data_IF_994944757536
#
_entry.id   IF_994944757536
#
_cell.length_a   1.000
_cell.length_b   1.000
_cell.length_c   1.000
_cell.angle_alpha   90.00
_cell.angle_beta   90.00
_cell.angle_gamma   90.00
#
_symmetry.space_group_name_H-M   'P 1'
#
loop_
_entity.id
_entity.type
_entity.pdbx_description
1 polymer ?
#
# COMPACT_ATOMS: atom_id res chain seq x y z
N UNK A 1 3.44 -21.81 -3.92
CA UNK A 1 3.57 -20.50 -4.79
C UNK A 1 3.56 -19.20 -3.31
N UNK A 2 4.16 -17.95 -3.89
CA UNK A 2 4.29 -17.23 -2.65
C UNK A 2 3.56 -15.83 -3.46
N UNK A 3 2.86 -15.05 -2.33
CA UNK A 3 2.39 -13.99 -2.78
C UNK A 3 3.01 -12.62 -2.08
N UNK A 4 2.87 -11.56 -2.41
CA UNK A 4 2.70 -9.94 -1.33
C UNK A 4 1.62 -8.91 -1.84
N UNK A 5 1.14 -9.45 -1.06
CA UNK A 5 -0.32 -8.01 -1.24
C UNK A 5 0.05 -6.70 -0.47
N UNK A 6 -0.15 -5.96 -1.15
CA UNK A 6 0.12 -4.48 -0.80
C UNK A 6 -0.62 -3.25 -0.96
N UNK A 7 -1.21 -2.20 -0.15
CA UNK A 7 -1.82 -1.14 -0.99
C UNK A 7 -1.90 -0.12 0.12
N UNK A 8 -1.75 0.94 -0.78
CA UNK A 8 -1.65 2.80 -0.24
C UNK A 8 -2.64 2.73 0.77
N UNK A 9 -3.89 2.43 0.46
CA UNK A 9 -5.05 2.65 1.58
C UNK A 9 -4.86 1.43 2.61
N UNK A 10 -4.66 0.43 2.29
CA UNK A 10 -4.05 -0.70 3.03
C UNK A 10 -4.95 -1.39 4.03
N UNK A 11 -5.96 -1.15 4.11
CA UNK A 11 -6.98 -2.00 4.96
C UNK A 11 -7.50 -3.09 3.96
N UNK A 12 -8.44 -2.92 3.65
CA UNK A 12 -9.67 -3.77 2.81
C UNK A 12 -8.94 -4.45 1.80
N UNK A 13 -8.62 -3.69 0.43
CA UNK A 13 -8.13 -4.49 -0.40
C UNK A 13 -6.85 -5.48 -0.44
N UNK A 14 -6.01 -5.53 0.24
CA UNK A 14 -4.60 -6.16 1.09
C UNK A 14 -5.36 -7.30 1.32
N UNK A 15 -6.02 -7.39 2.53
CA UNK A 15 -6.68 -8.56 2.84
C UNK A 15 -7.90 -9.13 1.96
N UNK A 16 -8.74 -8.29 1.00
CA UNK A 16 -9.45 -8.99 0.09
C UNK A 16 -8.95 -9.95 -1.17
N UNK A 17 -7.68 -9.37 -1.78
CA UNK A 17 -6.50 -9.80 -2.43
C UNK A 17 -5.50 -11.37 -1.82
N UNK A 18 -5.49 -11.35 -0.37
CA UNK A 18 -4.93 -12.51 0.53
C UNK A 18 -6.23 -13.70 0.30
N UNK A 19 -7.34 -13.46 0.69
CA UNK A 19 -8.26 -13.95 0.79
C UNK A 19 -8.76 -14.65 -0.44
N UNK A 20 -8.93 -13.98 -1.64
CA UNK A 20 -8.69 -14.32 -3.48
C UNK A 20 -7.62 -15.17 -3.36
N UNK A 21 -6.60 -15.15 -3.38
CA UNK A 21 -5.90 -15.58 -3.69
C UNK A 21 -5.77 -16.95 -2.97
N UNK A 22 -5.89 -17.33 -1.44
CA UNK A 22 -5.88 -18.21 -0.45
C UNK A 22 -7.42 -19.25 -1.27
N UNK A 23 -8.29 -18.83 -0.94
CA UNK A 23 -9.64 -19.49 -1.51
C UNK A 23 -9.21 -20.49 -2.92
N UNK A 24 -8.84 -19.86 -3.95
CA UNK A 24 -8.56 -19.91 -5.10
C UNK A 24 -7.56 -20.92 -5.48
N UNK A 25 -6.53 -20.60 -4.34
CA UNK A 25 -5.51 -21.61 -4.22
C UNK A 25 -5.77 -23.24 -3.86
N UNK A 26 -6.16 -23.01 -2.57
CA UNK A 26 -7.24 -24.41 -1.96
C UNK A 26 -7.97 -24.69 -3.08
N UNK A 27 -9.21 -24.47 -3.49
CA UNK A 27 -9.78 -24.75 -5.00
C UNK A 27 -8.84 -25.42 -6.26
N UNK A 28 -7.83 -25.17 -6.07
CA UNK A 28 -7.02 -25.58 -7.43
C UNK A 28 -5.35 -26.74 -6.41
N UNK A 29 -5.97 -27.04 -5.38
CA UNK A 29 -4.95 -28.09 -4.74
C UNK A 29 -3.71 -27.13 -4.29
N UNK A 30 -3.17 -25.61 -4.59
CA UNK A 30 -2.06 -25.53 -4.57
C UNK A 30 -1.58 -24.62 -3.50
N UNK A 31 -0.60 -25.37 -2.75
CA UNK A 31 0.54 -24.55 -1.71
C UNK A 31 0.00 -22.97 -2.15
N UNK A 32 0.03 -21.79 -1.12
CA UNK A 32 0.11 -20.66 -1.25
C UNK A 32 0.73 -19.57 -0.13
N UNK A 33 1.42 -19.40 0.17
CA UNK A 33 1.96 -18.37 1.16
C UNK A 33 1.75 -17.02 1.02
N UNK A 34 0.95 -15.94 1.07
CA UNK A 34 0.17 -14.86 1.48
C UNK A 34 1.06 -13.94 2.20
N UNK A 35 1.92 -12.75 1.95
CA UNK A 35 2.24 -12.05 3.19
C UNK A 35 1.71 -10.57 2.50
N UNK A 36 1.17 -9.57 3.62
CA UNK A 36 0.42 -8.82 3.56
C UNK A 36 1.12 -7.35 4.21
N UNK A 37 1.16 -6.62 3.55
CA UNK A 37 1.67 -5.12 4.10
C UNK A 37 0.19 -4.11 4.05
N UNK A 38 -0.19 -4.07 5.09
CA UNK A 38 -1.59 -3.18 5.09
C UNK A 38 -0.95 -1.63 5.48
N UNK A 39 -2.05 -1.30 6.01
CA UNK A 39 -1.66 0.12 7.38
C UNK A 39 -0.69 -0.46 8.48
N UNK A 40 -1.35 -1.44 8.87
CA UNK A 40 -0.64 -1.68 10.10
C UNK A 40 1.04 -2.60 9.83
N UNK A 41 1.15 -2.23 9.01
CA UNK A 41 2.37 -3.18 8.69
C UNK A 41 2.49 -4.29 7.99
N UNK A 42 3.88 -5.21 7.80
CA UNK A 42 3.52 -6.47 7.50
C UNK A 42 2.89 -7.52 8.25
N UNK A 43 2.70 -8.44 7.67
CA UNK A 43 1.45 -9.38 8.20
C UNK A 43 2.30 -10.87 7.70
N UNK A 44 2.44 -11.76 8.06
CA UNK A 44 2.95 -13.07 7.74
C UNK A 44 3.93 -12.98 6.40
N UNK A 45 5.13 -12.16 6.86
CA UNK A 45 6.32 -12.09 6.08
C UNK A 45 6.95 -13.16 5.73
N UNK A 46 7.32 -13.57 4.32
CA UNK A 46 7.42 -14.61 3.96
C UNK A 46 9.30 -14.94 4.13
N UNK A 47 9.24 -16.12 4.73
CA UNK A 47 11.14 -16.38 4.75
C UNK A 47 11.98 -16.65 3.71
N UNK A 48 13.34 -16.61 4.30
CA UNK A 48 13.91 -16.82 2.68
C UNK A 48 13.90 -18.60 2.52
N UNK A 49 13.31 -18.95 2.99
CA UNK A 49 13.17 -20.53 3.13
C UNK A 49 11.84 -20.73 2.05
N UNK A 50 11.18 -20.10 2.58
CA UNK A 50 9.49 -20.44 2.02
C UNK A 50 9.68 -19.73 0.32
N UNK A 51 10.41 -18.44 0.16
CA UNK A 51 10.89 -18.06 -1.44
C UNK A 51 12.05 -18.61 -2.16
N UNK A 52 12.97 -19.22 -1.42
CA UNK A 52 13.29 -20.33 -2.34
C UNK A 52 12.79 -21.35 -3.03
N UNK A 53 12.00 -22.27 -1.86
CA UNK A 53 11.14 -23.47 -2.22
C UNK A 53 9.97 -22.82 -3.07
N UNK A 54 9.46 -21.64 -3.42
CA UNK A 54 8.43 -21.16 -4.15
C UNK A 54 8.55 -21.37 -5.79
N UNK A 55 7.91 -21.53 -6.26
CA UNK A 55 8.06 -21.99 -8.28
C UNK A 55 7.79 -20.89 -8.80
N UNK A 56 7.38 -20.00 -7.92
CA UNK A 56 7.05 -18.18 -8.40
C UNK A 56 6.55 -17.70 -7.37
N UNK A 57 6.90 -16.12 -7.61
CA UNK A 57 5.94 -15.22 -6.77
C UNK A 57 5.06 -14.48 -7.75
N UNK A 58 4.09 -13.67 -6.95
CA UNK A 58 3.14 -13.01 -6.97
C UNK A 58 3.49 -11.73 -6.46
N UNK A 59 3.85 -10.65 -7.09
CA UNK A 59 3.43 -9.48 -6.26
C UNK A 59 2.34 -8.30 -6.95
N UNK A 60 0.89 -8.43 -6.34
CA UNK A 60 -0.29 -7.69 -6.10
C UNK A 60 0.05 -6.77 -5.18
N UNK A 61 0.41 -5.62 -5.81
CA UNK A 61 0.75 -4.14 -5.04
C UNK A 61 1.05 -3.10 -5.67
N UNK A 62 -0.12 -1.70 -5.30
CA UNK A 62 -0.05 -0.53 -6.00
C UNK A 62 0.81 0.40 -4.97
N UNK A 63 1.79 -0.27 -3.92
CA UNK A 63 2.55 0.65 -3.10
C UNK A 63 4.33 -0.39 -3.45
N UNK A 64 4.94 0.47 -2.82
CA UNK A 64 6.39 0.15 -3.01
C UNK A 64 6.63 -1.14 -2.08
N UNK A 65 7.18 -2.60 -2.33
CA UNK A 65 6.99 -3.67 -1.57
C UNK A 65 8.79 -4.05 -1.76
N UNK A 66 9.90 -4.58 -0.78
CA UNK A 66 10.91 -4.53 -0.85
C UNK A 66 10.97 -6.32 -1.18
N UNK A 67 11.52 -6.08 -2.96
CA UNK A 67 11.88 -6.89 -3.99
C UNK A 67 13.00 -7.60 -4.54
N UNK A 68 14.37 -6.74 -3.79
CA UNK A 68 15.20 -7.33 -3.50
C UNK A 68 15.37 -8.73 -3.34
N UNK A 69 14.56 -9.51 -1.79
CA UNK A 69 14.40 -10.62 -1.51
C UNK A 69 13.77 -11.95 -2.46
N UNK A 70 13.34 -11.27 -3.49
CA UNK A 70 13.11 -12.57 -4.52
C UNK A 70 14.00 -12.81 -5.93
N UNK A 71 15.13 -12.20 -5.73
CA UNK A 71 15.84 -12.20 -6.47
C UNK A 71 16.46 -13.40 -7.18
N UNK A 72 16.40 -13.60 -8.28
CA UNK A 72 16.58 -15.26 -9.12
C UNK A 72 14.85 -15.76 -9.31
N UNK A 73 13.89 -14.91 -9.27
CA UNK A 73 12.40 -15.51 -9.19
C UNK A 73 11.43 -15.25 -10.09
N UNK A 74 11.29 -15.97 -11.01
CA UNK A 74 9.50 -15.62 -11.86
C UNK A 74 8.68 -15.16 -11.06
N UNK A 75 8.82 -13.82 -11.10
CA UNK A 75 8.42 -12.74 -10.36
C UNK A 75 6.48 -12.32 -11.25
N UNK A 76 5.45 -12.14 -10.83
CA UNK A 76 4.64 -11.83 -11.61
C UNK A 76 4.06 -10.11 -11.12
N UNK A 77 4.57 -9.23 -11.33
CA UNK A 77 3.89 -7.85 -10.85
C UNK A 77 2.45 -7.45 -11.36
N UNK A 78 1.47 -7.18 -10.48
CA UNK A 78 0.16 -6.85 -10.73
C UNK A 78 -0.50 -6.08 -9.93
N UNK A 79 -1.46 -5.41 -10.37
CA UNK A 79 -2.14 -4.15 -9.17
C UNK A 79 -2.96 -5.26 -8.39
N UNK A 80 -3.33 -4.77 -7.00
CA UNK A 80 -3.79 -5.50 -6.02
C UNK A 80 -5.62 -5.91 -6.50
N UNK A 81 -6.05 -5.03 -7.23
CA UNK A 81 -7.45 -5.16 -8.07
C UNK A 81 -7.54 -6.38 -8.91
N UNK A 82 -5.92 -7.00 -9.29
CA UNK A 82 -6.31 -8.09 -10.55
C UNK A 82 -5.82 -9.47 -9.63
N UNK A 83 -5.54 -9.34 -8.56
CA UNK A 83 -5.62 -10.36 -7.66
C UNK A 83 -6.89 -10.76 -6.94
N UNK A 84 -7.75 -9.41 -7.04
CA UNK A 84 -8.88 -10.07 -6.47
C UNK A 84 -9.92 -10.78 -7.75
N UNK A 85 -9.60 -9.96 -8.79
CA UNK A 85 -10.79 -10.23 -9.88
C UNK A 85 -10.25 -11.59 -10.46
N UNK A 86 -8.61 -11.71 -10.70
CA UNK A 86 -8.38 -13.14 -11.31
C UNK A 86 -7.49 -13.82 -10.66
N UNK A 87 -7.64 -14.31 -9.54
CA UNK A 87 -6.95 -15.20 -8.67
C UNK A 87 -6.05 -16.13 -9.52
N UNK A 88 -7.31 -16.93 -10.10
CA UNK A 88 -7.13 -18.76 -10.77
C UNK A 88 -6.43 -17.68 -11.97
N UNK A 89 -5.89 -16.96 -12.87
CA UNK A 89 -5.08 -16.95 -13.93
C UNK A 89 -3.83 -16.36 -13.35
N UNK A 90 -3.52 -15.60 -11.96
CA UNK A 90 -2.22 -15.12 -11.60
C UNK A 90 -1.70 -16.51 -11.15
N UNK A 91 -2.16 -17.24 -10.25
CA UNK A 91 -1.65 -18.57 -9.99
C UNK A 91 -1.03 -19.37 -11.14
N UNK A 92 -2.21 -19.97 -11.97
CA UNK A 92 -1.61 -20.48 -12.98
C UNK A 92 -0.44 -20.11 -13.66
N UNK A 93 -0.06 -18.67 -14.02
CA UNK A 93 0.89 -17.99 -15.05
C UNK A 93 2.05 -17.91 -13.81
N UNK A 94 1.79 -17.74 -12.95
CA UNK A 94 3.05 -18.22 -11.48
C UNK A 94 3.20 -19.74 -11.44
N UNK A 95 2.37 -20.75 -11.70
CA UNK A 95 3.08 -22.39 -11.34
C UNK A 95 3.60 -22.09 -12.99
N UNK A 96 3.26 -21.73 -13.95
CA UNK A 96 3.97 -21.70 -15.37
C UNK A 96 5.26 -21.14 -15.51
N UNK A 97 5.44 -20.72 -14.37
CA UNK A 97 6.50 -19.64 -14.59
C UNK A 97 6.70 -17.99 -15.63
N UNK A 98 5.66 -17.84 -15.69
CA UNK A 98 5.09 -16.85 -17.04
C UNK A 98 5.76 -15.70 -16.51
N UNK A 99 6.36 -15.07 -15.34
CA UNK A 99 6.84 -14.17 -14.70
C UNK A 99 8.54 -13.36 -15.34
N UNK A 100 8.87 -12.83 -15.59
CA UNK A 100 10.17 -12.52 -15.45
C UNK A 100 10.74 -12.67 -14.52
N UNK A 101 11.98 -13.45 -14.72
CA UNK A 101 13.17 -13.52 -13.67
C UNK A 101 13.49 -12.03 -12.95
N UNK A 102 13.17 -12.31 -11.78
CA UNK A 102 13.68 -10.59 -11.09
C UNK A 102 15.30 -11.04 -10.73
N UNK A 103 16.00 -9.84 -11.59
CA UNK A 103 17.54 -9.70 -10.99
C UNK A 103 17.59 -8.77 -10.07
N UNK A 104 17.98 -8.64 -8.53
CA UNK A 104 18.53 -7.88 -8.10
C UNK A 104 19.73 -7.11 -8.22
N UNK A 105 19.75 -6.33 -9.21
CA UNK A 105 21.37 -5.71 -9.81
C UNK A 105 21.05 -4.60 -9.33
N UNK A 106 21.97 -3.88 -8.76
CA UNK A 106 21.60 -2.62 -7.98
C UNK A 106 21.86 -1.12 -9.09
N UNK A 107 21.10 -1.01 -10.28
CA UNK A 107 20.65 -0.19 -10.56
C UNK A 107 18.69 -0.96 -11.13
N UNK A 108 17.88 -0.03 -10.74
CA UNK A 108 16.52 -0.68 -10.80
C UNK A 108 16.65 0.28 -12.29
N UNK A 109 17.18 -0.09 -13.45
CA UNK A 109 16.53 0.42 -14.51
C UNK A 109 15.50 -0.55 -14.71
N UNK A 110 14.12 -0.29 -14.41
CA UNK A 110 13.04 -1.15 -15.27
C UNK A 110 12.96 -1.25 -16.52
N UNK A 111 13.62 -2.68 -16.88
CA UNK A 111 13.40 -2.85 -17.97
C UNK A 111 11.93 -3.41 -18.58
N UNK A 112 11.06 -2.66 -18.19
CA UNK A 112 9.81 -2.95 -18.50
C UNK A 112 8.98 -2.01 -19.85
N UNK A 113 9.57 -1.30 -20.17
CA UNK A 113 9.68 -0.15 -21.21
C UNK A 113 9.43 -0.87 -22.53
N UNK A 114 8.72 -1.67 -22.73
CA UNK A 114 8.15 -1.84 -24.30
C UNK A 114 7.09 -2.73 -23.65
N UNK A 115 5.91 -1.84 -23.79
CA UNK A 115 4.29 -2.01 -23.96
C UNK A 115 3.29 -1.08 -22.98
N UNK A 116 3.72 -0.15 -22.06
CA UNK A 116 2.91 0.53 -21.65
C UNK A 116 3.49 1.71 -22.37
N UNK A 117 2.68 2.88 -23.47
CA UNK A 117 2.43 3.92 -23.48
C UNK A 117 2.30 4.35 -21.77
N UNK A 118 3.32 4.72 -21.62
CA UNK A 118 3.33 5.73 -20.41
C UNK A 118 2.62 6.67 -19.89
N UNK A 119 1.03 6.54 -19.80
CA UNK A 119 0.21 7.39 -19.05
C UNK A 119 0.94 7.85 -18.09
N UNK A 120 0.97 9.67 -18.62
CA UNK A 120 1.91 10.53 -17.19
C UNK A 120 0.64 10.32 -16.09
N UNK A 121 -0.64 10.20 -16.31
CA UNK A 121 -1.79 9.86 -15.54
C UNK A 121 -1.55 8.37 -14.76
N UNK A 122 -1.07 7.49 -15.04
CA UNK A 122 -0.70 6.84 -13.96
C UNK A 122 -0.01 6.73 -13.09
N UNK A 123 0.90 7.57 -13.01
CA UNK A 123 2.58 7.62 -12.57
C UNK A 123 1.71 9.12 -11.27
N UNK A 124 1.66 10.33 -11.61
CA UNK A 124 0.99 11.03 -10.91
C UNK A 124 -0.22 10.66 -10.23
N UNK A 125 -1.30 9.64 -10.76
CA UNK A 125 -1.87 8.72 -9.58
C UNK A 125 -1.61 8.17 -8.79
N UNK A 126 -0.22 7.12 -8.93
CA UNK A 126 0.18 6.84 -7.59
C UNK A 126 0.71 7.73 -7.07
N UNK A 127 1.61 8.87 -6.84
CA UNK A 127 2.56 9.51 -6.44
C UNK A 127 1.15 10.40 -5.42
N UNK A 128 0.30 10.79 -5.75
CA UNK A 128 -0.96 11.70 -5.12
C UNK A 128 -1.59 10.63 -4.56
N UNK A 129 -2.16 9.13 -4.75
CA UNK A 129 -2.47 8.52 -3.89
C UNK A 129 -1.49 7.90 -2.48
N UNK A 130 0.54 7.90 -2.79
CA UNK A 130 1.04 7.96 -1.70
C UNK A 130 0.95 8.79 -0.69
N UNK A 131 0.79 10.03 -1.16
CA UNK A 131 0.57 11.58 -0.75
C UNK A 131 -0.48 11.56 0.38
N UNK A 132 -1.83 11.13 -0.19
CA UNK A 132 -3.29 11.16 0.52
C UNK A 132 -2.92 10.18 1.53
N UNK A 133 -2.80 8.59 1.25
CA UNK A 133 -2.48 7.46 2.23
C UNK A 133 -1.53 7.85 3.53
N UNK A 134 -0.43 8.89 3.92
CA UNK A 134 0.05 9.60 5.18
C UNK A 134 -0.67 10.32 5.29
N UNK A 135 -1.47 10.58 4.71
CA UNK A 135 -2.21 12.36 5.38
C UNK A 135 -3.87 11.40 5.96
N UNK A 136 -3.85 10.63 5.66
CA UNK A 136 -5.01 9.49 6.43
C UNK A 136 -5.16 9.45 7.93
N UNK A 137 -4.28 8.97 8.38
CA UNK A 137 -4.05 9.16 10.28
C UNK A 137 -4.31 10.18 10.89
N UNK A 138 -4.10 12.07 10.10
CA UNK A 138 -4.20 12.81 10.51
C UNK A 138 -5.75 13.21 10.69
N UNK A 139 -6.54 13.14 9.49
CA UNK A 139 -7.88 13.19 9.25
C UNK A 139 -8.66 12.44 10.13
N UNK A 140 -8.09 11.22 10.45
CA UNK A 140 -8.90 10.09 11.23
C UNK A 140 -8.73 11.13 12.83
N UNK A 141 -8.04 11.59 12.98
CA UNK A 141 -7.02 11.90 14.49
C UNK A 141 -7.97 12.93 15.19
N UNK A 142 -8.01 14.22 13.35
CA UNK A 142 -8.64 15.42 13.74
C UNK A 142 -9.89 15.03 13.59
N UNK A 143 -10.81 14.39 13.06
CA UNK A 143 -11.57 14.40 13.43
C UNK A 143 -12.58 13.42 14.70
N UNK A 144 -11.59 12.57 14.51
CA UNK A 144 -12.32 12.18 16.56
C UNK A 144 -11.83 13.41 17.50
N UNK A 145 -11.23 14.00 17.56
CA UNK A 145 -10.77 15.15 18.27
C UNK A 145 -12.18 16.33 18.30
N UNK A 146 -12.56 16.65 17.03
CA UNK A 146 -13.23 17.43 16.36
C UNK A 146 -15.20 16.41 17.20
N UNK A 147 -15.03 15.37 16.87
CA UNK A 147 -16.50 14.64 17.65
C UNK A 147 -16.29 14.56 18.86
N UNK A 148 -15.15 14.67 19.55
CA UNK A 148 -14.83 14.59 21.10
C UNK A 148 -15.24 16.35 21.74
N UNK A 149 -14.55 16.96 20.92
CA UNK A 149 -15.17 18.65 21.22
C UNK A 149 -16.69 18.67 21.34
N UNK A 150 -17.80 17.91 20.46
CA UNK A 150 -18.75 18.10 20.19
C UNK A 150 -19.38 17.31 21.43
N UNK A 151 -19.16 16.29 22.03
CA UNK A 151 -20.03 15.90 23.48
C UNK A 151 -19.13 16.64 24.53
N UNK A 152 -17.76 17.25 24.28
CA UNK A 152 -17.54 18.39 25.07
C UNK A 152 -18.60 19.09 25.52
N UNK A 153 -18.62 20.00 24.05
CA UNK A 153 -19.83 21.35 24.40
C UNK A 153 -21.19 20.52 24.58
N UNK A 154 -21.94 19.83 24.47
CA UNK A 154 -23.22 19.38 24.92
C UNK A 154 -23.22 19.17 26.80
N UNK A 155 -21.93 18.55 27.26
CA UNK A 155 -21.56 18.79 28.36
C UNK A 155 -21.40 19.63 29.61
N UNK A 156 -20.04 20.69 28.94
CA UNK A 156 -19.55 21.92 29.66
C UNK A 156 -19.97 23.28 28.76
N UNK A 157 -20.52 23.21 27.44
CA UNK A 157 -20.99 24.34 26.94
C UNK A 157 -20.00 24.81 26.21
N UNK A 158 -20.37 25.36 24.78
CA UNK A 158 -19.54 26.07 23.34
C UNK A 158 -18.06 27.08 24.50
N UNK A 159 -18.19 27.63 25.57
CA UNK A 159 -17.27 28.68 26.24
C UNK A 159 -16.20 27.66 26.76
N UNK A 160 -16.24 26.43 27.14
CA UNK A 160 -15.35 25.55 27.79
C UNK A 160 -14.12 26.13 27.13
N UNK A 161 -13.04 25.99 28.10
CA UNK A 161 -11.72 25.32 27.72
C UNK A 161 -10.98 24.30 27.12
N UNK A 162 -12.22 23.18 27.37
CA UNK A 162 -11.77 22.21 26.78
C UNK A 162 -12.47 21.87 25.23
N UNK A 163 -13.31 22.11 25.08
CA UNK A 163 -14.31 22.47 24.23
C UNK A 163 -13.19 23.42 22.80
N UNK A 164 -12.76 25.01 23.23
CA UNK A 164 -11.65 25.51 22.81
C UNK A 164 -10.88 24.72 21.86
N UNK A 165 -10.05 23.83 23.06
CA UNK A 165 -9.07 23.34 22.83
C UNK A 165 -8.93 22.08 21.58
N UNK A 166 -9.94 20.71 22.49
CA UNK A 166 -9.95 19.72 21.28
C UNK A 166 -10.26 20.38 19.86
N UNK A 167 -11.26 21.39 19.43
CA UNK A 167 -11.62 22.32 18.05
C UNK A 167 -10.77 22.83 17.50
N UNK A 168 -9.23 23.22 18.46
CA UNK A 168 -7.82 23.92 18.03
C UNK A 168 -7.41 22.60 17.70
N UNK A 169 -6.97 21.79 18.07
CA UNK A 169 -6.02 20.76 17.89
C UNK A 169 -6.58 19.77 16.76
N UNK A 170 -7.76 19.80 16.65
CA UNK A 170 -8.59 18.90 15.48
C UNK A 170 -8.88 19.61 14.63
N UNK A 171 -9.07 20.46 14.20
CA UNK A 171 -9.38 21.39 13.16
C UNK A 171 -8.79 22.19 13.01
N UNK A 172 -7.85 23.32 13.69
CA UNK A 172 -6.94 24.10 13.04
C UNK A 172 -5.51 23.37 13.19
N UNK A 173 -5.22 22.38 14.28
CA UNK A 173 -3.81 21.65 13.88
C UNK A 173 -4.08 20.49 12.54
N UNK A 174 -4.72 19.68 12.66
CA UNK A 174 -4.67 18.56 12.13
C UNK A 174 -5.14 19.05 10.80
N UNK A 175 -6.70 20.12 10.70
CA UNK A 175 -7.01 19.57 9.53
C UNK A 175 -6.25 20.94 8.70
N UNK A 176 -5.34 21.52 9.15
CA UNK A 176 -4.77 22.44 8.55
C UNK A 176 -3.12 21.98 8.12
N UNK A 177 -2.78 20.96 8.27
CA UNK A 177 -1.49 20.14 8.31
C UNK A 177 -1.51 19.24 7.18
N UNK A 178 -3.00 19.06 6.98
CA UNK A 178 -3.19 18.04 5.86
C UNK A 178 -2.96 18.61 4.41
N UNK A 179 -2.82 19.86 4.07
CA UNK A 179 -1.84 20.42 2.71
C UNK A 179 -0.55 19.95 2.39
N UNK A 180 0.23 20.46 3.93
CA UNK A 180 1.38 20.33 3.57
C UNK A 180 1.99 18.71 3.73
N UNK A 181 1.24 18.05 4.84
CA UNK A 181 1.50 16.71 4.86
C UNK A 181 1.52 16.20 3.28
N UNK A 182 0.28 16.37 2.73
CA UNK A 182 0.16 16.05 1.16
C UNK A 182 1.16 16.38 0.74
N UNK A 183 1.65 18.07 0.15
CA UNK A 183 2.31 17.73 -0.79
C UNK A 183 3.43 17.62 -0.08
N UNK A 184 4.52 17.15 0.88
CA UNK A 184 5.70 16.90 1.50
C UNK A 184 5.56 14.91 0.80
N UNK A 185 4.44 14.30 1.41
CA UNK A 185 4.52 13.02 0.61
C UNK A 185 4.84 13.12 -0.63
N UNK A 186 3.77 13.78 -1.16
CA UNK A 186 3.76 13.48 -3.01
C UNK A 186 5.50 14.13 -3.67
N UNK A 187 5.94 15.08 -2.95
CA UNK A 187 6.84 15.35 -3.16
C UNK A 187 8.19 13.98 -3.03
N UNK A 188 7.83 13.79 -2.24
CA UNK A 188 8.38 11.98 -1.47
C UNK A 188 8.68 11.39 -2.66
N UNK A 189 7.22 10.79 -3.35
CA UNK A 189 7.47 9.93 -4.21
C UNK A 189 7.83 10.14 -5.56
N UNK A 190 8.26 11.36 -5.92
CA UNK A 190 8.95 11.88 -6.67
C UNK A 190 10.06 11.70 -7.12
N UNK A 191 10.81 12.53 -5.83
CA UNK A 191 12.07 12.24 -5.55
C UNK A 191 12.97 11.91 -4.06
N UNK A 192 12.18 10.81 -3.54
CA UNK A 192 12.51 10.32 -2.52
C UNK A 192 12.67 11.28 -1.22
N UNK A 193 13.43 11.03 0.04
CA UNK A 193 13.27 11.81 0.77
C UNK A 193 14.29 12.98 0.78
N UNK A 194 14.99 13.48 -0.06
CA UNK A 194 15.30 14.67 -0.11
C UNK A 194 14.09 15.68 -0.52
N UNK A 195 13.17 14.77 -1.36
CA UNK A 195 11.70 16.12 -1.32
C UNK A 195 10.87 16.29 -0.46
N UNK A 196 10.97 15.55 0.47
CA UNK A 196 10.15 15.91 1.78
C UNK A 196 10.09 17.58 2.24
N UNK A 197 11.49 18.16 1.92
CA UNK A 197 11.37 19.04 2.54
C UNK A 197 11.24 20.72 2.00
N UNK A 198 11.25 20.50 0.63
CA UNK A 198 10.62 21.52 -0.16
C UNK A 198 9.15 21.06 -0.74
N UNK A 199 8.33 20.41 -0.63
CA UNK A 199 7.44 20.03 -0.34
C UNK A 199 6.44 20.08 0.67
#
# INVERSE_FOLDING_TARGET
VVAVTACPTGIAHTYMAEDALKEQAKKMGVNIRVETNGSDGAKNVLTKEEIEKAVGVIVAADKNVEMDRFDGKHLLKTPVSEAIRNPKGLINKSLNKEGNIFKASGEAKSQDDKKEKTYIGGKIYKDVMNGVSHMLPFVVGGGILIAVSFMAESSFGENSQIYKFLMDIGGNGAFTMLIPILAGYIAMSIADRPGLMPG
#
